data_IF_134773904500
#
_entry.id   IF_134773904500
#
_cell.length_a   1.000
_cell.length_b   1.000
_cell.length_c   1.000
_cell.angle_alpha   90.00
_cell.angle_beta   90.00
_cell.angle_gamma   90.00
#
_symmetry.space_group_name_H-M   'P 1'
#
loop_
_entity.id
_entity.type
_entity.pdbx_description
1 polymer ?
#
# COMPACT_ATOMS: atom_id res chain seq x y z
N UNK A 1 31.67 12.41 -11.13
CA UNK A 1 31.90 12.64 -12.18
C UNK A 1 33.02 12.12 -12.36
N UNK A 2 32.22 11.15 -14.01
CA UNK A 2 33.30 10.59 -14.79
C UNK A 2 34.54 9.14 -14.17
N UNK A 3 33.50 8.29 -14.59
CA UNK A 3 34.05 6.67 -14.96
C UNK A 3 32.83 5.92 -14.65
N UNK A 4 31.96 5.37 -15.26
CA UNK A 4 31.46 3.86 -14.94
C UNK A 4 30.12 3.86 -16.25
N UNK A 5 30.34 4.28 -17.23
CA UNK A 5 29.31 4.46 -18.57
C UNK A 5 29.54 3.55 -19.35
N UNK A 6 30.14 2.31 -19.49
CA UNK A 6 30.25 1.56 -21.08
C UNK A 6 29.53 -0.06 -20.05
N UNK A 7 28.69 -0.50 -19.21
CA UNK A 7 27.87 -1.41 -19.43
C UNK A 7 26.28 -1.45 -19.66
N UNK A 8 25.48 -1.14 -20.27
CA UNK A 8 24.37 -1.34 -20.89
C UNK A 8 24.49 -1.50 -22.25
N UNK A 9 24.57 -3.34 -22.58
CA UNK A 9 24.59 -3.57 -23.54
C UNK A 9 24.15 -5.14 -23.42
N UNK A 10 23.33 -6.02 -22.28
CA UNK A 10 23.31 -7.46 -21.96
C UNK A 10 22.04 -7.12 -20.91
N UNK A 11 20.91 -7.61 -22.07
CA UNK A 11 19.81 -7.88 -20.90
C UNK A 11 19.54 -9.22 -19.82
N UNK A 12 19.69 -8.08 -18.58
CA UNK A 12 19.52 -9.15 -17.63
C UNK A 12 19.29 -7.93 -16.53
N UNK A 13 17.85 -7.54 -16.68
CA UNK A 13 17.16 -6.71 -15.07
C UNK A 13 17.49 -7.58 -14.07
N UNK A 14 18.06 -6.73 -13.05
CA UNK A 14 18.24 -7.11 -11.73
C UNK A 14 17.02 -7.40 -11.33
N UNK A 15 16.68 -7.76 -10.28
CA UNK A 15 15.65 -8.14 -10.00
C UNK A 15 14.88 -6.23 -8.83
N UNK A 16 14.03 -5.98 -9.52
CA UNK A 16 13.87 -4.11 -9.42
C UNK A 16 13.87 -4.91 -7.43
N UNK A 17 14.43 -3.52 -6.63
CA UNK A 17 13.84 -3.95 -5.29
C UNK A 17 12.29 -3.48 -5.02
N UNK A 18 11.65 -4.79 -4.34
CA UNK A 18 10.15 -4.41 -3.87
C UNK A 18 10.37 -3.35 -3.45
N UNK A 19 9.39 -2.36 -4.37
CA UNK A 19 9.06 -1.37 -3.56
C UNK A 19 9.54 -0.29 -1.81
N UNK A 20 10.28 0.40 -1.83
CA UNK A 20 10.52 0.97 -1.18
C UNK A 20 9.19 2.55 -1.11
N UNK A 21 9.02 3.03 0.30
CA UNK A 21 7.64 3.73 0.32
C UNK A 21 6.08 2.88 0.32
N UNK A 22 5.80 2.36 1.02
CA UNK A 22 4.52 1.99 0.91
C UNK A 22 3.20 2.77 1.87
N UNK A 23 3.86 3.55 2.71
CA UNK A 23 3.12 4.97 3.34
C UNK A 23 4.49 5.70 4.03
N UNK A 24 3.99 7.29 4.14
CA UNK A 24 4.67 7.92 3.99
C UNK A 24 4.02 9.36 5.10
N UNK A 25 4.90 9.89 5.87
CA UNK A 25 4.22 11.42 6.18
C UNK A 25 5.42 12.13 6.70
N UNK A 26 5.01 13.53 6.44
CA UNK A 26 6.14 14.71 7.41
C UNK A 26 5.13 15.89 7.96
N UNK A 27 6.22 15.68 9.06
CA UNK A 27 5.71 17.04 10.00
C UNK A 27 7.02 18.14 10.32
N UNK A 28 6.94 19.58 9.65
CA UNK A 28 7.82 20.28 9.94
C UNK A 28 9.66 19.72 9.23
N UNK A 29 10.24 19.88 9.77
CA UNK A 29 11.65 19.18 9.36
C UNK A 29 11.94 17.24 9.15
N UNK A 30 10.92 16.63 9.36
CA UNK A 30 11.00 15.12 9.97
C UNK A 30 10.06 14.78 8.62
N UNK A 31 10.65 13.27 8.25
CA UNK A 31 10.04 12.57 7.54
C UNK A 31 9.69 11.51 7.71
N UNK A 32 8.72 10.60 7.90
CA UNK A 32 8.53 8.68 8.10
C UNK A 32 7.92 8.06 6.60
N UNK A 33 8.58 7.15 6.10
CA UNK A 33 8.51 6.46 5.59
C UNK A 33 8.33 4.87 5.79
N UNK A 34 7.37 4.24 4.92
CA UNK A 34 7.20 2.90 5.69
C UNK A 34 7.20 2.15 4.70
N UNK A 35 7.94 0.94 4.99
CA UNK A 35 8.20 -0.15 4.37
C UNK A 35 8.26 -1.52 4.31
N UNK A 36 6.62 -1.67 4.16
CA UNK A 36 6.13 -3.09 5.15
C UNK A 36 6.78 -4.18 4.72
N UNK A 37 7.71 -4.14 3.36
CA UNK A 37 7.92 -5.84 2.86
C UNK A 37 9.77 -5.87 3.08
N UNK A 38 10.19 -5.11 3.48
CA UNK A 38 11.71 -5.12 3.67
C UNK A 38 11.79 -6.16 4.90
N UNK A 39 13.01 -6.32 4.95
CA UNK A 39 13.64 -7.08 6.13
C UNK A 39 13.18 -8.63 6.18
N UNK A 40 13.02 -9.28 4.88
CA UNK A 40 12.35 -10.37 4.79
C UNK A 40 10.91 -10.51 5.02
N UNK A 41 10.07 -9.78 4.77
CA UNK A 41 8.79 -9.44 5.01
C UNK A 41 8.20 -8.91 6.58
N UNK A 42 9.59 -8.44 7.21
CA UNK A 42 9.07 -8.32 8.64
C UNK A 42 8.52 -6.67 8.38
N UNK A 43 9.05 -5.91 7.72
CA UNK A 43 8.88 -4.94 7.44
C UNK A 43 10.01 -3.38 7.98
N UNK A 44 10.20 -2.66 7.71
CA UNK A 44 10.84 -1.12 8.39
C UNK A 44 10.35 0.33 8.43
N UNK A 45 10.27 1.36 9.35
CA UNK A 45 10.67 2.85 8.50
C UNK A 45 11.60 2.95 8.99
N UNK A 46 11.42 4.36 7.97
CA UNK A 46 12.60 5.42 7.80
C UNK A 46 12.29 6.37 8.58
N UNK A 47 13.56 7.14 9.28
CA UNK A 47 13.03 8.40 9.83
C UNK A 47 13.97 9.41 8.53
N UNK A 48 13.29 10.50 8.05
CA UNK A 48 14.31 11.53 7.36
C UNK A 48 14.10 12.78 7.99
N UNK A 49 15.32 13.22 8.49
CA UNK A 49 14.98 15.01 8.44
C UNK A 49 15.90 15.81 7.58
N UNK A 50 14.73 16.74 7.10
CA UNK A 50 15.83 18.17 6.44
C UNK A 50 17.01 18.70 6.88
N UNK A 51 17.67 18.35 5.79
CA UNK A 51 19.32 19.33 5.56
C UNK A 51 19.55 20.02 4.13
N UNK A 52 19.28 21.01 4.29
CA UNK A 52 19.54 22.16 3.28
C UNK A 52 18.34 21.76 2.59
N UNK A 53 18.39 21.48 1.16
CA UNK A 53 17.01 21.48 0.56
C UNK A 53 17.01 19.93 0.06
N UNK A 54 17.53 19.53 0.26
CA UNK A 54 17.31 18.02 1.03
C UNK A 54 16.81 17.25 2.13
N UNK A 55 16.68 15.81 1.91
CA UNK A 55 16.62 15.12 3.15
C UNK A 55 17.58 13.97 3.49
N UNK A 56 18.11 14.07 4.38
CA UNK A 56 18.92 12.64 4.98
C UNK A 56 17.86 11.54 5.73
N UNK A 57 18.05 10.33 5.41
CA UNK A 57 18.10 9.52 6.54
C UNK A 57 18.68 9.52 7.60
N UNK A 58 18.16 9.87 8.85
CA UNK A 58 18.68 9.56 10.21
C UNK A 58 18.79 8.36 11.21
N UNK A 59 17.18 8.11 10.62
CA UNK A 59 17.26 6.56 11.79
C UNK A 59 16.35 5.51 10.57
N UNK A 60 16.57 4.17 11.27
CA UNK A 60 15.53 2.98 10.65
C UNK A 60 15.41 2.50 12.06
N UNK A 61 13.48 2.70 12.25
CA UNK A 61 12.81 1.86 13.02
C UNK A 61 12.26 0.57 12.78
N UNK A 62 13.16 -0.58 13.87
CA UNK A 62 12.91 -1.83 13.65
C UNK A 62 12.62 -2.65 15.31
N UNK A 63 11.21 -2.36 15.88
CA UNK A 63 11.07 -3.03 17.17
C UNK A 63 11.51 -4.24 17.32
N UNK A 64 12.35 -4.35 18.47
CA UNK A 64 12.82 -5.53 18.52
C UNK A 64 11.75 -6.63 18.54
N UNK A 65 10.01 -6.69 18.60
CA UNK A 65 9.39 -7.95 18.46
C UNK A 65 8.64 -8.39 17.49
N UNK A 66 9.30 -8.06 16.11
CA UNK A 66 8.76 -8.36 15.15
C UNK A 66 9.04 -9.44 14.39
N UNK A 67 8.02 -9.84 13.95
CA UNK A 67 8.38 -11.35 13.23
C UNK A 67 8.02 -11.56 11.94
N UNK A 68 8.49 -12.24 11.25
CA UNK A 68 8.09 -12.33 9.64
C UNK A 68 7.11 -12.63 9.64
N UNK A 69 6.58 -11.29 8.25
CA UNK A 69 5.42 -11.27 7.59
C UNK A 69 4.65 -9.85 8.87
N UNK A 70 5.23 -9.44 9.64
CA UNK A 70 4.49 -8.26 10.60
C UNK A 70 4.07 -7.07 9.73
N UNK A 71 4.63 -6.94 8.42
CA UNK A 71 3.98 -5.35 8.01
C UNK A 71 4.58 -4.34 8.52
N UNK A 72 5.32 -4.15 9.31
CA UNK A 72 5.85 -3.11 10.20
C UNK A 72 5.82 -1.92 8.72
N UNK A 73 5.63 -0.83 9.09
CA UNK A 73 5.69 0.58 7.88
C UNK A 73 4.72 0.27 7.02
N UNK A 74 3.08 -0.24 7.23
CA UNK A 74 2.10 -0.68 6.68
C UNK A 74 1.31 0.54 6.59
N UNK A 75 1.40 1.44 7.42
CA UNK A 75 0.95 2.70 8.24
C UNK A 75 1.57 3.76 8.59
N UNK A 76 2.05 5.55 8.37
CA UNK A 76 2.79 5.48 9.34
C UNK A 76 2.08 7.03 9.80
N UNK A 77 2.27 7.39 10.31
CA UNK A 77 1.88 9.04 11.21
C UNK A 77 3.10 10.12 11.93
N UNK A 78 3.34 11.06 11.82
CA UNK A 78 4.07 11.78 12.47
C UNK A 78 3.38 13.46 12.87
N UNK A 79 3.77 13.66 13.98
CA UNK A 79 3.36 15.05 14.80
C UNK A 79 4.02 15.45 15.85
N UNK A 80 4.78 16.85 15.83
CA UNK A 80 5.65 16.97 16.84
C UNK A 80 6.64 16.18 16.80
N UNK A 81 7.16 15.88 17.83
CA UNK A 81 8.28 14.72 18.44
C UNK A 81 7.60 13.10 18.67
N UNK A 82 6.83 12.89 18.33
CA UNK A 82 6.38 11.64 17.95
C UNK A 82 5.95 10.93 16.78
N UNK A 83 6.01 10.01 16.27
CA UNK A 83 5.35 8.23 15.02
C UNK A 83 5.00 7.51 15.77
N UNK A 84 4.25 6.97 14.76
CA UNK A 84 3.32 6.23 14.96
C UNK A 84 3.62 5.45 13.51
N UNK A 85 3.97 3.65 13.98
CA UNK A 85 4.09 3.09 12.58
C UNK A 85 3.06 1.78 12.83
N UNK A 86 2.52 1.46 12.02
CA UNK A 86 1.86 0.30 12.11
C UNK A 86 2.67 -1.25 11.76
N UNK A 87 2.15 -2.60 12.29
CA UNK A 87 2.49 -3.72 11.92
C UNK A 87 1.70 -4.17 11.95
N UNK A 88 0.45 -4.00 10.81
CA UNK A 88 -0.72 -4.78 10.57
C UNK A 88 -1.07 -5.96 11.08
N UNK A 89 0.28 -7.01 10.78
CA UNK A 89 -0.16 -8.77 10.55
C UNK A 89 0.10 -8.91 11.91
N UNK A 90 1.22 -8.58 12.31
CA UNK A 90 1.51 -8.57 13.87
C UNK A 90 0.68 -9.81 14.70
N UNK A 91 1.10 -10.69 15.32
CA UNK A 91 0.92 -11.54 16.33
C UNK A 91 -0.51 -12.19 15.33
N UNK A 92 -0.65 -13.16 14.55
CA UNK A 92 -1.76 -13.65 14.20
C UNK A 92 -2.53 -12.87 12.90
N UNK A 93 -2.01 -11.43 13.03
CA UNK A 93 -3.16 -10.52 11.83
C UNK A 93 -3.74 -9.75 13.16
N UNK A 94 -3.65 -9.62 14.50
CA UNK A 94 -4.45 -9.01 15.28
C UNK A 94 -3.84 -7.64 15.07
N UNK A 95 -2.61 -7.20 14.41
CA UNK A 95 -2.12 -5.98 14.46
C UNK A 95 -1.81 -4.90 15.68
N UNK A 96 -0.56 -4.46 14.94
CA UNK A 96 0.01 -3.47 16.60
C UNK A 96 0.24 -2.06 16.02
N UNK A 97 0.56 -0.77 16.41
CA UNK A 97 1.47 0.17 15.95
C UNK A 97 2.14 0.57 17.06
N UNK A 98 3.35 1.13 16.84
CA UNK A 98 4.49 1.42 17.32
C UNK A 98 4.44 2.84 17.51
N UNK A 99 4.30 3.23 19.13
CA UNK A 99 4.48 5.22 19.32
C UNK A 99 6.16 5.36 19.53
N UNK A 100 7.04 5.73 18.86
CA UNK A 100 8.28 6.43 18.91
C UNK A 100 8.34 7.82 18.89
N UNK A 101 8.95 8.13 20.58
CA UNK A 101 8.88 9.63 20.44
C UNK A 101 10.28 10.15 20.90
N UNK A 102 10.91 10.75 19.71
CA UNK A 102 11.91 12.00 19.41
C UNK A 102 12.57 12.34 20.59
N UNK A 103 14.18 11.87 21.60
CA UNK A 103 14.75 11.96 22.34
C UNK A 103 16.20 12.86 21.84
N UNK A 104 16.15 14.27 21.62
CA UNK A 104 17.41 14.77 21.09
C UNK A 104 17.37 14.25 19.45
N UNK A 105 18.49 13.54 19.04
CA UNK A 105 18.49 13.15 17.61
C UNK A 105 17.56 11.82 17.33
N UNK A 106 17.31 10.85 18.25
CA UNK A 106 17.00 9.72 18.29
C UNK A 106 15.48 9.81 18.37
N UNK A 107 15.05 8.45 17.68
CA UNK A 107 13.83 8.18 18.13
C UNK A 107 13.74 6.66 18.59
N UNK A 108 12.99 7.03 19.69
CA UNK A 108 12.96 5.98 20.84
C UNK A 108 11.59 5.46 20.98
N UNK A 109 11.71 3.77 20.76
CA UNK A 109 10.24 3.12 20.86
C UNK A 109 9.58 3.80 21.89
N UNK A 110 8.55 4.13 22.70
CA UNK A 110 7.86 4.62 23.60
C UNK A 110 6.96 3.52 24.07
N UNK A 111 6.20 3.01 23.33
CA UNK A 111 4.86 2.24 23.50
C UNK A 111 4.76 1.19 22.38
N UNK A 112 3.91 0.47 22.85
CA UNK A 112 3.24 -0.55 21.60
C UNK A 112 1.44 -0.36 21.68
N UNK A 113 0.91 -0.08 20.90
CA UNK A 113 -0.09 -0.04 20.97
C UNK A 113 -0.81 -1.47 20.16
N UNK A 114 -1.69 -2.37 20.99
CA UNK A 114 -2.98 -3.00 20.33
C UNK A 114 -4.57 -2.89 20.80
N UNK A 115 -5.38 -3.12 19.93
CA UNK A 115 -6.35 -3.21 20.73
C UNK A 115 -6.72 -4.38 22.07
N UNK A 116 -7.62 -3.64 22.90
CA UNK A 116 -7.64 -4.32 24.20
C UNK A 116 -8.71 -5.34 23.70
N UNK A 117 -9.62 -5.68 22.86
CA UNK A 117 -10.47 -6.72 22.53
C UNK A 117 -10.24 -7.32 21.22
N UNK A 118 -8.88 -7.14 20.80
CA UNK A 118 -8.28 -7.75 19.49
C UNK A 118 -8.57 -9.20 19.37
N UNK A 119 -9.28 -9.50 18.29
CA UNK A 119 -9.01 -10.77 17.65
C UNK A 119 -8.09 -11.12 16.64
N UNK A 120 -7.48 -12.88 16.16
CA UNK A 120 -7.05 -12.67 15.32
C UNK A 120 -7.71 -12.28 14.00
N UNK A 121 -7.09 -11.86 13.29
CA UNK A 121 -7.41 -11.13 11.47
C UNK A 121 -8.27 -10.17 12.12
N UNK A 122 -8.36 -9.50 12.76
CA UNK A 122 -8.93 -7.83 13.20
C UNK A 122 -8.02 -7.00 12.31
N UNK A 123 -6.71 -7.44 12.10
CA UNK A 123 -5.95 -6.25 11.16
C UNK A 123 -5.71 -5.14 11.91
N UNK A 124 -5.80 -4.69 13.24
CA UNK A 124 -5.69 -3.83 14.24
C UNK A 124 -4.16 -2.92 12.90
N UNK A 125 -4.12 -1.44 13.23
CA UNK A 125 -3.14 -0.88 12.37
C UNK A 125 -3.47 -0.61 10.98
N UNK A 126 -4.66 -0.56 10.34
CA UNK A 126 -4.74 -0.14 8.80
C UNK A 126 -4.57 0.96 8.55
N UNK A 127 -4.74 1.63 9.50
CA UNK A 127 -4.76 2.96 8.96
C UNK A 127 -4.38 3.99 10.80
N UNK A 128 -2.97 4.42 11.02
CA UNK A 128 -2.80 5.12 11.66
C UNK A 128 -2.90 6.81 11.50
N UNK A 129 -3.10 7.40 12.72
CA UNK A 129 -3.18 9.03 12.52
C UNK A 129 -2.92 9.44 13.97
N UNK A 130 -1.64 10.41 14.39
CA UNK A 130 -0.95 11.34 15.31
C UNK A 130 -1.59 12.85 15.30
N UNK A 131 -2.18 12.97 16.35
CA UNK A 131 -2.40 14.79 15.95
C UNK A 131 -2.37 15.07 17.36
N UNK A 132 -1.07 16.16 17.95
CA UNK A 132 -0.81 16.49 19.53
C UNK A 132 -0.35 15.10 20.41
N UNK A 133 -1.98 14.96 21.28
CA UNK A 133 -1.95 14.23 22.01
C UNK A 133 -3.14 12.92 21.45
N UNK A 134 -3.37 12.91 20.41
CA UNK A 134 -4.32 12.11 19.98
C UNK A 134 -3.64 10.83 19.15
N UNK A 135 -4.00 9.59 19.37
CA UNK A 135 -3.62 8.70 17.90
C UNK A 135 -5.09 7.93 17.84
N UNK A 136 -5.22 7.97 16.20
CA UNK A 136 -7.12 7.11 15.78
C UNK A 136 -6.10 5.88 15.07
N UNK A 137 -6.15 4.83 15.36
CA UNK A 137 -6.29 3.79 14.13
C UNK A 137 -7.43 2.75 14.07
N UNK A 138 -7.53 2.07 12.80
CA UNK A 138 -8.39 1.05 12.40
C UNK A 138 -8.13 0.13 12.70
N UNK A 139 -8.84 -0.90 12.14
CA UNK A 139 -8.64 -2.13 11.64
C UNK A 139 -9.00 -2.69 10.40
N UNK A 140 -8.93 -3.60 9.55
CA UNK A 140 -9.43 -3.88 8.18
C UNK A 140 -10.45 -4.07 7.96
N UNK A 141 -11.16 -4.48 8.59
CA UNK A 141 -12.72 -4.29 8.00
C UNK A 141 -13.41 -3.29 7.48
N UNK A 142 -12.37 -2.35 7.30
CA UNK A 142 -13.35 -1.10 6.26
C UNK A 142 -12.87 -1.92 4.83
N UNK A 143 -12.64 -2.88 4.21
CA UNK A 143 -12.53 -3.46 2.90
C UNK A 143 -13.50 -4.46 3.53
N UNK A 144 -14.48 -4.60 2.27
CA UNK A 144 -16.12 -5.61 2.39
C UNK A 144 -16.84 -6.20 3.12
N UNK A 145 -18.34 -5.06 2.83
CA UNK A 145 -19.29 -5.48 2.73
C UNK A 145 -19.95 -5.61 4.34
N UNK A 146 -19.28 -5.56 5.01
CA UNK A 146 -20.36 -5.22 6.50
C UNK A 146 -19.26 -3.74 7.37
N UNK A 147 -19.68 -2.44 7.11
CA UNK A 147 -19.41 -1.63 7.89
C UNK A 147 -19.61 -1.43 9.52
N UNK A 148 -20.07 -2.54 9.68
CA UNK A 148 -20.56 -2.70 11.32
C UNK A 148 -19.42 -3.55 12.04
N UNK A 149 -18.43 -3.60 11.29
CA UNK A 149 -17.17 -4.58 11.52
C UNK A 149 -15.97 -3.37 11.64
N UNK A 150 -16.12 -2.07 11.44
CA UNK A 150 -15.00 -1.41 10.88
C UNK A 150 -14.94 -0.48 11.85
N UNK A 151 -14.18 -0.36 12.80
CA UNK A 151 -13.91 0.15 14.07
C UNK A 151 -12.81 1.39 14.20
N UNK A 152 -12.34 2.17 14.60
CA UNK A 152 -11.22 3.17 14.93
C UNK A 152 -11.41 3.02 16.17
N UNK A 153 -9.94 2.87 17.14
CA UNK A 153 -9.31 3.12 18.51
C UNK A 153 -9.24 4.66 18.71
N UNK A 154 -9.32 5.36 19.80
CA UNK A 154 -8.69 6.22 20.07
C UNK A 154 -7.65 6.03 21.31
N UNK A 155 -6.56 6.37 21.13
CA UNK A 155 -5.37 6.47 22.18
C UNK A 155 -5.28 8.19 22.67
N UNK A 156 -5.14 7.98 23.84
CA UNK A 156 -5.12 9.82 23.99
C UNK A 156 -3.32 9.63 25.50
N UNK A 157 -2.78 10.48 25.11
CA UNK A 157 -1.54 10.75 25.57
C UNK A 157 -1.81 11.40 27.31
N UNK A 158 -1.52 11.05 28.25
CA UNK A 158 -1.29 11.71 29.67
C UNK A 158 0.06 11.29 30.28
N UNK A 159 0.90 12.62 30.03
CA UNK A 159 2.25 12.46 29.97
C UNK A 159 2.99 11.62 28.73
N UNK A 160 4.01 10.77 29.62
CA UNK A 160 4.18 9.92 28.55
C UNK A 160 3.68 8.30 28.61
N UNK A 161 1.83 8.52 29.07
CA UNK A 161 1.37 7.14 28.96
C UNK A 161 0.22 7.29 28.00
N UNK A 162 0.15 6.63 27.10
CA UNK A 162 -1.02 6.20 25.70
C UNK A 162 -2.13 5.39 26.08
N UNK A 163 -2.93 5.81 26.52
CA UNK A 163 -4.51 4.97 27.05
C UNK A 163 -5.46 4.73 26.30
N UNK A 164 -5.80 3.07 25.37
CA UNK A 164 -7.20 3.51 24.83
C UNK A 164 -8.37 3.53 25.35
N UNK A 165 -8.66 4.09 25.15
CA UNK A 165 -9.93 5.04 24.84
C UNK A 165 -11.33 4.78 24.10
N UNK A 166 -12.08 5.51 23.82
CA UNK A 166 -13.55 4.99 23.02
C UNK A 166 -12.94 4.13 21.67
N UNK A 167 -13.69 2.93 22.02
CA UNK A 167 -13.90 2.13 20.47
C UNK A 167 -14.98 2.78 19.90
N UNK A 168 -14.97 3.57 18.76
CA UNK A 168 -16.15 4.32 17.43
C UNK A 168 -15.80 3.43 16.42
N UNK A 169 -17.23 3.42 15.83
CA UNK A 169 -17.77 2.64 15.00
C UNK A 169 -16.77 3.86 13.60
N UNK A 170 -16.65 3.08 12.35
CA UNK A 170 -15.51 3.91 11.46
C UNK A 170 -16.54 5.27 10.81
N UNK A 171 -18.07 4.89 10.58
CA UNK A 171 -19.15 5.40 10.40
C UNK A 171 -19.36 7.04 11.27
N UNK A 172 -19.10 6.74 12.51
CA UNK A 172 -19.09 8.24 13.47
C UNK A 172 -17.79 8.59 12.97
N UNK A 173 -16.58 8.13 12.58
CA UNK A 173 -15.56 8.89 12.53
C UNK A 173 -15.55 10.17 10.94
N UNK A 174 -16.39 9.77 9.78
CA UNK A 174 -16.17 10.01 8.87
C UNK A 174 -16.98 11.26 9.51
N UNK A 175 -18.07 11.71 9.97
CA UNK A 175 -18.61 12.95 10.27
C UNK A 175 -17.58 13.70 11.11
N UNK A 176 -16.86 13.78 11.57
CA UNK A 176 -15.84 14.26 12.56
C UNK A 176 -14.83 14.92 11.72
N UNK A 177 -14.42 14.59 10.36
CA UNK A 177 -13.85 15.01 8.94
C UNK A 177 -12.54 13.43 9.28
N UNK A 178 -12.48 12.60 9.99
CA UNK A 178 -11.05 11.66 10.42
C UNK A 178 -10.82 10.32 9.17
N UNK A 179 -11.55 10.37 8.33
CA UNK A 179 -11.35 9.63 6.91
C UNK A 179 -11.76 10.24 5.83
N UNK A 180 -11.08 10.69 5.43
CA UNK A 180 -10.50 10.61 3.85
C UNK A 180 -9.32 10.12 3.49
N UNK A 181 -9.41 8.75 2.01
CA UNK A 181 -8.36 7.70 2.05
C UNK A 181 -7.01 8.87 1.79
N UNK A 182 -6.11 7.42 1.70
CA UNK A 182 -4.85 7.59 1.17
C UNK A 182 -3.98 9.37 0.76
N UNK A 183 -3.47 9.12 2.16
CA UNK A 183 -2.35 10.21 2.52
C UNK A 183 -2.71 11.58 1.97
N UNK A 184 -3.38 12.60 2.15
CA UNK A 184 -3.33 14.10 2.10
C UNK A 184 -2.26 14.03 2.94
N UNK A 185 -1.41 14.89 2.33
CA UNK A 185 -0.16 15.56 2.85
C UNK A 185 -0.77 16.76 3.17
N UNK A 186 -0.56 17.26 5.00
CA UNK A 186 -0.39 18.35 5.15
C UNK A 186 0.76 19.01 5.05
N UNK A 187 1.41 19.63 4.07
CA UNK A 187 2.38 20.41 4.01
C UNK A 187 2.34 21.21 3.10
N UNK A 188 2.42 22.86 3.81
CA UNK A 188 2.81 24.03 2.87
C UNK A 188 3.86 24.01 1.81
N UNK A 189 3.45 24.36 0.97
CA UNK A 189 4.27 24.00 -0.58
C UNK A 189 5.02 22.93 -0.86
N UNK A 190 4.34 22.94 -2.75
CA UNK A 190 4.80 21.52 -3.49
C UNK A 190 5.98 21.27 -3.78
N UNK A 191 7.06 21.73 -3.34
CA UNK A 191 8.60 21.71 -3.57
C UNK A 191 9.13 20.83 -2.43
N UNK A 192 8.67 20.25 -1.30
CA UNK A 192 8.70 19.14 -0.33
C UNK A 192 8.91 18.11 -0.55
N UNK A 193 7.35 17.95 -1.53
CA UNK A 193 6.90 16.41 -1.28
C UNK A 193 7.56 15.96 -2.65
N UNK A 194 8.09 17.13 -3.72
CA UNK A 194 9.26 16.65 -5.27
C UNK A 194 10.14 16.12 -4.79
N UNK A 195 10.85 16.55 -3.64
CA UNK A 195 12.13 16.06 -2.62
C UNK A 195 12.55 15.41 -1.73
N UNK A 196 11.22 14.65 -1.41
CA UNK A 196 10.75 13.30 -0.82
C UNK A 196 10.16 12.08 -1.62
N UNK A 197 9.86 12.30 -2.61
CA UNK A 197 9.74 11.49 -4.06
C UNK A 197 10.99 11.01 -4.72
N UNK A 198 11.84 12.23 -4.66
CA UNK A 198 13.02 11.82 -5.50
C UNK A 198 13.96 11.07 -4.70
N UNK A 199 14.17 10.81 -3.59
CA UNK A 199 14.99 10.20 -2.44
C UNK A 199 14.44 8.71 -2.65
N UNK A 200 12.70 8.48 -2.56
CA UNK A 200 12.10 7.14 -2.71
C UNK A 200 12.25 6.66 -3.94
N UNK A 201 12.52 7.38 -5.66
CA UNK A 201 12.39 7.11 -6.11
C UNK A 201 13.55 7.42 -7.12
N UNK A 202 14.67 6.51 -7.48
CA UNK A 202 15.00 6.81 -9.06
C UNK A 202 13.90 6.57 -10.10
N UNK A 203 13.99 7.30 -11.05
CA UNK A 203 12.85 7.51 -12.61
C UNK A 203 11.08 7.44 -12.19
N UNK A 204 11.00 9.01 -11.85
CA UNK A 204 9.79 9.28 -12.15
C UNK A 204 9.76 10.30 -13.28
N UNK A 205 9.91 10.12 -14.52
CA UNK A 205 10.12 11.21 -15.72
C UNK A 205 8.38 11.39 -15.70
N UNK A 206 7.75 12.40 -15.29
CA UNK A 206 6.44 13.32 -15.31
C UNK A 206 6.56 14.15 -16.49
N UNK A 207 5.15 13.72 -17.40
CA UNK A 207 4.86 15.36 -18.08
C UNK A 207 3.43 15.56 -17.62
N UNK A 208 3.14 16.75 -17.54
CA UNK A 208 2.13 17.48 -16.51
C UNK A 208 0.50 17.33 -17.17
N UNK A 209 -0.47 16.83 -16.29
CA UNK A 209 -1.78 17.63 -15.93
C UNK A 209 -2.57 17.59 -17.32
N UNK A 210 -3.35 16.56 -17.20
CA UNK A 210 -4.88 17.33 -16.89
C UNK A 210 -5.44 16.13 -16.46
N UNK A 211 -6.88 16.51 -15.47
CA UNK A 211 -8.10 15.56 -15.21
C UNK A 211 -9.04 14.87 -16.27
N UNK A 212 -9.85 14.46 -16.37
CA UNK A 212 -10.62 13.98 -16.15
C UNK A 212 -10.62 12.31 -15.26
N UNK A 213 -11.51 12.01 -14.61
CA UNK A 213 -11.69 10.51 -13.89
C UNK A 213 -11.70 9.56 -14.84
N UNK A 214 -11.16 8.74 -15.06
CA UNK A 214 -11.12 7.43 -15.52
C UNK A 214 -10.81 6.68 -14.73
N UNK A 215 -12.15 5.88 -13.99
CA UNK A 215 -12.26 4.73 -13.34
C UNK A 215 -11.46 3.25 -14.13
N UNK A 216 -10.06 3.05 -14.19
CA UNK A 216 -9.79 2.16 -14.85
C UNK A 216 -10.21 1.14 -14.48
N UNK A 217 -10.73 0.36 -15.74
CA UNK A 217 -11.64 -0.68 -15.48
C UNK A 217 -10.20 -2.54 -14.52
N UNK A 218 -10.54 -2.78 -13.70
CA UNK A 218 -11.00 -3.48 -13.02
C UNK A 218 -10.15 -4.94 -13.77
N UNK A 219 -8.98 -5.48 -14.29
CA UNK A 219 -8.48 -6.20 -15.39
C UNK A 219 -9.37 -7.18 -14.83
N UNK A 220 -10.04 -7.25 -15.95
CA UNK A 220 -10.87 -8.46 -16.20
C UNK A 220 -9.94 -9.85 -16.84
N UNK A 221 -9.69 -11.28 -16.44
CA UNK A 221 -9.17 -12.17 -17.41
C UNK A 221 -10.37 -12.55 -18.30
N UNK A 222 -9.56 -12.38 -19.65
CA UNK A 222 -11.44 -12.68 -20.40
C UNK A 222 -12.10 -11.70 -21.32
N UNK A 223 -11.36 -10.64 -20.93
CA UNK A 223 -11.60 -9.26 -21.57
C UNK A 223 -10.61 -8.96 -22.31
N UNK A 224 -10.95 -9.17 -23.27
CA UNK A 224 -10.12 -9.32 -24.59
C UNK A 224 -9.97 -7.53 -25.06
N UNK A 225 -11.10 -6.74 -25.20
CA UNK A 225 -11.49 -5.67 -25.74
C UNK A 225 -11.42 -4.10 -24.86
N UNK A 226 -11.41 -4.96 -23.30
CA UNK A 226 -11.43 -4.01 -22.24
C UNK A 226 -12.27 -3.27 -22.00
N UNK A 227 -13.73 -3.61 -22.35
CA UNK A 227 -14.82 -3.18 -22.16
C UNK A 227 -15.41 -3.12 -20.52
N UNK A 228 -14.71 -4.08 -20.00
CA UNK A 228 -15.36 -4.31 -18.61
C UNK A 228 -16.47 -5.30 -18.70
N UNK A 229 -16.38 -6.42 -19.87
CA UNK A 229 -17.51 -7.31 -19.79
C UNK A 229 -16.94 -8.34 -20.65
N UNK A 230 -16.34 -9.74 -19.64
CA UNK A 230 -16.56 -10.97 -20.59
C UNK A 230 -17.68 -11.60 -21.44
N UNK A 231 -17.31 -11.58 -22.87
CA UNK A 231 -18.38 -11.53 -23.73
C UNK A 231 -18.06 -12.43 -25.07
N UNK A 232 -19.07 -12.02 -26.27
CA UNK A 232 -18.72 -12.99 -27.63
C UNK A 232 -17.75 -11.97 -28.18
N UNK A 233 -18.06 -11.21 -28.15
CA UNK A 233 -16.86 -10.14 -28.96
C UNK A 233 -15.42 -10.25 -28.41
N UNK A 234 -15.09 -10.98 -27.44
CA UNK A 234 -14.02 -11.13 -26.65
C UNK A 234 -13.41 -12.61 -27.11
N UNK A 235 -14.69 -13.11 -27.46
CA UNK A 235 -14.37 -14.61 -28.12
C UNK A 235 -13.82 -14.40 -29.49
N UNK A 236 -14.77 -13.46 -30.35
CA UNK A 236 -14.22 -13.25 -31.60
C UNK A 236 -13.02 -12.83 -31.74
N UNK A 237 -12.59 -11.72 -30.43
CA UNK A 237 -10.95 -11.42 -30.53
C UNK A 237 -10.21 -12.03 -30.69
N UNK A 238 -10.21 -12.63 -29.60
CA UNK A 238 -9.66 -14.32 -29.23
C UNK A 238 -8.93 -14.71 -30.57
N UNK A 239 -10.22 -15.25 -30.92
CA UNK A 239 -9.83 -16.05 -32.23
C UNK A 239 -9.46 -15.54 -33.80
N UNK A 240 -9.45 -14.23 -33.41
CA UNK A 240 -8.92 -13.19 -34.64
C UNK A 240 -7.30 -13.46 -34.64
N UNK A 241 -6.34 -13.00 -32.98
CA UNK A 241 -5.68 -13.41 -32.76
C UNK A 241 -5.13 -11.88 -32.70
N UNK A 242 -4.09 -11.82 -32.06
CA UNK A 242 -3.28 -9.87 -31.82
C UNK A 242 -3.49 -8.89 -33.05
N UNK A 243 -3.49 -7.96 -32.68
CA UNK A 243 -3.41 -7.10 -31.25
C UNK A 243 -4.66 -6.98 -30.26
N UNK A 244 -4.25 -7.36 -29.04
CA UNK A 244 -5.14 -7.39 -27.74
C UNK A 244 -4.83 -5.99 -27.20
N UNK A 245 -6.04 -5.81 -26.38
CA UNK A 245 -5.98 -4.91 -25.49
C UNK A 245 -4.96 -5.10 -24.41
N UNK A 246 -4.87 -6.17 -23.48
CA UNK A 246 -4.11 -6.52 -22.73
C UNK A 246 -3.25 -8.24 -23.12
N UNK A 247 -2.32 -8.57 -23.40
CA UNK A 247 -1.76 -10.15 -23.45
C UNK A 247 -2.42 -11.31 -22.99
N UNK A 248 -2.58 -10.33 -20.96
CA UNK A 248 -2.58 -11.28 -20.25
C UNK A 248 -3.92 -11.39 -20.05
N UNK A 249 -5.13 -10.71 -20.89
CA UNK A 249 -6.22 -10.43 -20.63
C UNK A 249 -6.75 -11.91 -21.59
N UNK A 250 -6.00 -12.44 -22.53
CA UNK A 250 -5.67 -12.98 -23.78
C UNK A 250 -5.23 -14.65 -23.95
N UNK A 251 -4.61 -14.68 -22.11
CA UNK A 251 -3.97 -15.77 -21.68
C UNK A 251 -4.89 -16.06 -20.67
N UNK A 252 -6.10 -16.23 -21.37
CA UNK A 252 -7.58 -16.73 -20.41
C UNK A 252 -7.37 -18.33 -19.61
N UNK A 253 -6.51 -18.95 -20.05
CA UNK A 253 -6.30 -20.09 -19.39
C UNK A 253 -5.30 -19.66 -18.02
N UNK A 254 -4.13 -19.03 -17.83
CA UNK A 254 -3.45 -19.15 -17.23
C UNK A 254 -1.76 -19.30 -16.99
N UNK A 255 -1.36 -20.04 -18.80
CA UNK A 255 -0.56 -20.82 -18.68
C UNK A 255 0.40 -20.50 -18.96
N UNK A 256 0.69 -18.77 -19.26
CA UNK A 256 1.72 -17.73 -19.93
C UNK A 256 2.14 -18.11 -21.15
N UNK A 257 1.01 -18.81 -22.20
CA UNK A 257 1.45 -19.27 -23.42
C UNK A 257 -0.04 -18.65 -24.38
N UNK A 258 0.11 -17.43 -24.86
CA UNK A 258 -1.11 -16.71 -25.84
C UNK A 258 -1.43 -17.87 -27.11
N UNK A 259 -2.03 -19.06 -26.79
CA UNK A 259 -2.61 -19.94 -27.86
C UNK A 259 -4.01 -20.18 -28.18
N UNK A 260 -4.44 -21.25 -28.74
CA UNK A 260 -5.89 -21.29 -28.97
C UNK A 260 -6.82 -22.18 -28.15
N UNK A 261 -5.49 -22.99 -26.81
CA UNK A 261 -6.05 -22.87 -25.81
C UNK A 261 -6.96 -22.02 -24.88
N UNK A 262 -6.33 -20.84 -25.07
CA UNK A 262 -7.01 -19.76 -24.91
C UNK A 262 -8.68 -19.56 -24.76
N UNK A 263 -8.99 -19.22 -25.67
CA UNK A 263 -9.72 -19.16 -26.84
C UNK A 263 -10.88 -20.61 -26.63
N UNK A 264 -10.47 -21.43 -26.35
CA UNK A 264 -11.13 -22.59 -26.36
C UNK A 264 -11.74 -23.00 -24.76
N UNK A 265 -10.74 -22.39 -23.95
CA UNK A 265 -11.43 -21.98 -22.87
C UNK A 265 -12.02 -20.88 -22.06
N UNK A 266 -11.92 -19.79 -22.76
CA UNK A 266 -13.53 -18.62 -22.98
C UNK A 266 -14.10 -19.22 -23.71
N UNK A 267 -14.59 -20.08 -24.86
CA UNK A 267 -15.70 -20.31 -25.38
C UNK A 267 -16.13 -21.35 -24.69
N UNK A 268 -15.52 -22.31 -23.54
CA UNK A 268 -16.22 -23.18 -22.65
C UNK A 268 -17.11 -22.27 -21.48
N UNK A 269 -16.55 -20.85 -21.23
CA UNK A 269 -16.92 -20.37 -20.15
C UNK A 269 -17.95 -19.84 -20.85
N UNK A 270 -18.37 -18.91 -21.91
CA UNK A 270 -19.48 -18.34 -22.21
C UNK A 270 -20.63 -19.61 -22.89
N UNK A 271 -20.15 -20.85 -23.28
CA UNK A 271 -21.10 -21.23 -23.66
C UNK A 271 -20.81 -22.71 -22.41
N UNK A 272 -21.20 -22.74 -21.93
CA UNK A 272 -21.20 -23.97 -20.56
C UNK A 272 -21.80 -25.19 -21.05
N UNK A 273 -21.26 -25.98 -22.10
CA UNK A 273 -22.28 -27.35 -22.10
C UNK A 273 -21.92 -28.06 -20.65
N UNK A 274 -20.97 -28.02 -20.08
CA UNK A 274 -20.16 -28.96 -18.80
C UNK A 274 -20.21 -28.28 -17.67
N UNK A 275 -20.47 -26.81 -17.31
CA UNK A 275 -19.76 -26.18 -16.39
C UNK A 275 -18.55 -25.68 -16.32
N UNK A 276 -17.36 -25.44 -17.12
CA UNK A 276 -16.49 -25.07 -17.53
C UNK A 276 -15.61 -23.62 -16.45
N UNK A 277 -15.33 -23.59 -15.37
CA UNK A 277 -14.54 -22.81 -14.47
C UNK A 277 -15.07 -21.62 -14.44
N UNK A 278 -15.23 -20.20 -14.12
CA UNK A 278 -14.92 -18.89 -14.18
C UNK A 278 -13.39 -18.97 -14.93
N UNK A 279 -12.80 -18.29 -15.49
CA UNK A 279 -11.24 -17.56 -15.80
C UNK A 279 -10.95 -17.66 -14.14
N UNK A 280 -9.49 -17.99 -13.78
CA UNK A 280 -8.77 -17.76 -12.40
C UNK A 280 -9.04 -15.87 -12.49
N UNK A 281 -8.56 -15.64 -11.49
CA UNK A 281 -8.83 -14.41 -10.96
C UNK A 281 -7.52 -13.88 -11.55
N UNK A 282 -7.81 -12.40 -11.42
CA UNK A 282 -6.79 -11.67 -12.20
C UNK A 282 -5.47 -11.53 -10.90
N UNK A 283 -4.44 -11.66 -11.83
CA UNK A 283 -3.03 -10.45 -11.37
C UNK A 283 -3.57 -9.33 -11.06
N UNK A 284 -2.62 -8.10 -10.42
CA UNK A 284 -2.93 -6.75 -9.92
C UNK A 284 -2.86 -6.04 -11.23
N UNK A 285 -1.82 -6.78 -11.94
CA UNK A 285 -1.67 -6.00 -13.44
C UNK A 285 -1.54 -6.44 -14.66
N UNK A 286 -1.42 -5.80 -15.83
CA UNK A 286 -1.11 -6.19 -17.17
C UNK A 286 0.51 -6.86 -16.97
N UNK A 287 0.93 -7.97 -18.10
CA UNK A 287 1.91 -8.53 -18.55
C UNK A 287 2.35 -9.75 -17.74
N UNK A 288 2.65 -10.73 -18.51
CA UNK A 288 3.24 -12.22 -18.22
C UNK A 288 4.95 -12.10 -17.49
#
# INVERSE_FOLDING_TARGET
>A
WQRLEQADRKGSAAPVPRTFAYAMAIDGDYAIVGAQWHDGFKGAAHIFKRKGDGWIQVQKLSPPDLGRFDHFGSAVSISGDYAVVAATWHDLLRGAAYVFKREGKEWVQQDKLTAADAKTDDRFGRTVRIDGSEITISNASAGLQDAETAFGYRFRRSGDTWTEGQKVALSAMEKSGAYAGELLIESQTGSDLLALAEIVGRDTETPPLLAPTVTEPEFIRGDIDGDGVVAENDLTMCQAGPPFSCDDAADINDDGVLDNADCEYLESYLHPADGAPPPPPPFPHWGL
#
